data_IF_262560544330
#
_entry.id   IF_262560544330
#
_cell.length_a   1.000
_cell.length_b   1.000
_cell.length_c   1.000
_cell.angle_alpha   90.00
_cell.angle_beta   90.00
_cell.angle_gamma   90.00
#
_symmetry.space_group_name_H-M   'P 1'
#
loop_
_entity.id
_entity.type
_entity.pdbx_description
1 polymer ?
#
# COMPACT_ATOMS: atom_id res chain seq x y z
N UNK A 1 -36.08 -18.17 28.62
CA UNK A 1 -35.89 -16.74 28.32
C UNK A 1 -36.61 -15.72 29.45
N UNK A 2 -35.65 -15.22 30.47
CA UNK A 2 -36.54 -14.52 31.71
C UNK A 2 -36.62 -13.10 30.81
N UNK A 3 -38.09 -12.45 30.89
CA UNK A 3 -38.36 -11.31 30.06
C UNK A 3 -38.19 -10.01 31.22
N UNK A 4 -36.91 -9.05 30.52
CA UNK A 4 -36.58 -8.47 31.11
C UNK A 4 -37.26 -6.64 31.01
N UNK A 5 -38.07 -6.03 31.95
CA UNK A 5 -38.96 -4.80 31.98
C UNK A 5 -38.00 -4.29 31.07
N UNK A 6 -38.12 -3.20 30.01
CA UNK A 6 -36.84 -2.30 29.12
C UNK A 6 -38.03 -1.06 29.62
N UNK A 7 -37.66 -0.43 30.84
CA UNK A 7 -37.78 0.04 31.62
C UNK A 7 -37.26 1.97 31.28
N UNK A 8 -35.93 2.01 30.78
CA UNK A 8 -35.77 3.45 30.39
C UNK A 8 -34.70 3.53 29.05
N UNK A 9 -35.25 2.58 28.33
CA UNK A 9 -34.77 2.76 26.42
C UNK A 9 -33.33 1.96 26.95
N UNK A 10 -32.28 1.29 27.51
CA UNK A 10 -31.18 1.54 27.74
C UNK A 10 -30.94 -0.05 28.24
N UNK A 11 -29.95 -0.99 27.13
CA UNK A 11 -29.41 -2.29 27.44
C UNK A 11 -28.43 -1.96 27.20
N UNK A 12 -27.42 -2.19 29.03
CA UNK A 12 -26.02 -2.08 28.72
C UNK A 12 -26.04 -3.54 28.19
N UNK A 13 -24.85 -3.48 27.44
CA UNK A 13 -24.01 -5.26 26.56
C UNK A 13 -22.91 -4.65 27.28
N UNK A 14 -22.49 -5.91 28.04
CA UNK A 14 -21.38 -6.48 28.43
C UNK A 14 -20.70 -7.80 27.90
N UNK A 15 -19.68 -7.17 27.23
CA UNK A 15 -18.86 -8.28 26.79
C UNK A 15 -18.15 -9.60 27.67
N UNK A 16 -18.07 -10.78 27.67
CA UNK A 16 -17.83 -11.72 28.40
C UNK A 16 -16.44 -11.91 27.62
N UNK A 17 -14.97 -12.08 28.27
CA UNK A 17 -13.85 -12.65 27.40
C UNK A 17 -14.28 -13.97 26.91
N UNK A 18 -14.61 -14.81 28.14
CA UNK A 18 -15.11 -16.51 27.05
C UNK A 18 -16.05 -16.50 26.59
N UNK A 19 -16.58 -15.69 25.88
CA UNK A 19 -17.85 -15.78 25.21
C UNK A 19 -16.91 -15.11 23.36
N UNK A 20 -15.72 -14.10 23.61
CA UNK A 20 -15.67 -13.59 22.76
C UNK A 20 -14.31 -14.37 21.92
N UNK A 21 -13.59 -14.89 23.00
CA UNK A 21 -12.49 -15.80 22.92
C UNK A 21 -11.29 -15.65 21.88
N UNK A 22 -10.51 -16.34 21.06
CA UNK A 22 -9.78 -15.76 20.65
C UNK A 22 -9.63 -14.83 19.37
N UNK A 23 -11.15 -14.69 18.66
CA UNK A 23 -11.29 -13.95 18.05
C UNK A 23 -11.27 -12.44 18.16
N UNK A 24 -10.48 -11.46 17.51
CA UNK A 24 -10.24 -10.31 17.56
C UNK A 24 -11.42 -9.36 16.78
N UNK A 25 -12.68 -9.85 16.51
CA UNK A 25 -13.80 -9.34 16.33
C UNK A 25 -14.78 -10.80 16.13
N UNK A 26 -16.40 -9.65 16.33
CA UNK A 26 -16.84 -10.45 16.46
C UNK A 26 -18.65 -9.99 15.87
N UNK A 27 -19.46 -10.37 15.25
CA UNK A 27 -20.66 -9.38 15.22
C UNK A 27 -21.81 -10.23 15.50
N UNK A 28 -22.72 -9.64 16.63
CA UNK A 28 -24.20 -10.44 17.08
C UNK A 28 -24.80 -9.65 16.09
N UNK A 29 -26.13 -10.24 16.31
CA UNK A 29 -27.13 -9.65 15.59
C UNK A 29 -28.64 -9.41 16.75
N UNK A 30 -28.77 -8.16 17.14
CA UNK A 30 -29.98 -7.90 18.49
C UNK A 30 -31.14 -8.04 17.78
N UNK A 31 -32.43 -8.40 18.01
CA UNK A 31 -33.54 -8.05 17.65
C UNK A 31 -34.81 -8.23 19.04
N UNK A 32 -35.21 -7.34 18.89
CA UNK A 32 -36.38 -7.13 20.06
C UNK A 32 -37.78 -7.66 19.58
N UNK A 33 -37.64 -9.02 19.91
CA UNK A 33 -39.22 -9.56 20.02
C UNK A 33 -40.25 -8.10 20.69
N UNK A 34 -41.54 -8.35 20.57
CA UNK A 34 -42.77 -7.52 20.65
C UNK A 34 -43.40 -8.59 21.57
N UNK A 35 -44.26 -8.22 22.66
CA UNK A 35 -44.98 -9.02 23.63
C UNK A 35 -46.43 -9.63 22.94
N UNK A 36 -46.75 -9.21 21.62
CA UNK A 36 -47.43 -9.80 20.44
C UNK A 36 -47.15 -10.92 19.48
N UNK A 37 -46.07 -11.44 19.72
CA UNK A 37 -45.44 -12.41 19.07
C UNK A 37 -44.71 -13.84 19.82
N UNK A 38 -45.42 -14.95 19.60
CA UNK A 38 -45.03 -16.12 20.54
C UNK A 38 -43.64 -16.35 20.11
N UNK A 39 -42.85 -16.83 20.85
CA UNK A 39 -41.51 -17.15 20.50
C UNK A 39 -41.50 -18.12 19.44
N UNK A 40 -42.07 -19.05 19.00
CA UNK A 40 -42.06 -19.77 17.84
C UNK A 40 -42.48 -19.46 16.58
N UNK A 41 -42.97 -18.15 16.78
CA UNK A 41 -43.04 -17.96 15.28
C UNK A 41 -42.51 -16.46 14.94
N UNK A 42 -41.26 -15.83 16.19
CA UNK A 42 -39.88 -15.02 15.81
C UNK A 42 -38.82 -15.43 15.11
N UNK A 43 -38.82 -14.88 13.91
CA UNK A 43 -37.23 -14.77 13.24
C UNK A 43 -36.69 -13.78 13.34
N UNK A 44 -35.20 -14.40 13.87
CA UNK A 44 -34.30 -13.05 14.21
C UNK A 44 -33.49 -12.41 12.36
N UNK A 45 -33.77 -13.34 11.82
CA UNK A 45 -33.71 -12.79 10.28
C UNK A 45 -34.39 -12.18 9.66
N UNK A 46 -35.44 -12.09 9.81
CA UNK A 46 -36.64 -11.52 8.67
C UNK A 46 -37.21 -10.13 9.51
N UNK A 47 -36.73 -9.97 11.23
CA UNK A 47 -37.36 -8.64 12.00
C UNK A 47 -36.37 -8.11 12.12
N UNK A 48 -36.83 -6.18 12.34
CA UNK A 48 -35.82 -5.49 12.72
C UNK A 48 -34.95 -6.09 13.32
N UNK A 49 -33.14 -6.00 13.28
CA UNK A 49 -32.36 -6.19 13.91
C UNK A 49 -31.11 -5.14 13.78
N UNK A 50 -30.48 -4.77 14.52
CA UNK A 50 -29.31 -4.14 14.97
C UNK A 50 -28.25 -5.21 14.73
N UNK A 51 -27.49 -5.11 13.76
CA UNK A 51 -25.99 -5.42 13.56
C UNK A 51 -24.75 -4.84 15.00
N UNK A 52 -24.40 -5.17 16.13
CA UNK A 52 -23.23 -4.91 16.85
C UNK A 52 -21.74 -5.44 16.49
N UNK A 53 -21.16 -4.80 16.03
CA UNK A 53 -19.78 -5.45 16.06
C UNK A 53 -18.87 -4.86 17.26
N UNK A 54 -18.56 -6.10 18.01
CA UNK A 54 -17.38 -6.06 19.29
C UNK A 54 -15.87 -6.07 18.64
N UNK A 55 -15.48 -5.17 18.36
CA UNK A 55 -13.62 -5.30 18.59
C UNK A 55 -12.86 -5.44 19.65
N UNK A 56 -12.10 -6.20 20.01
CA UNK A 56 -11.15 -6.80 21.13
C UNK A 56 -10.28 -5.34 20.94
N UNK A 57 -10.28 -4.26 22.01
CA UNK A 57 -9.25 -3.17 21.98
C UNK A 57 -8.11 -3.90 21.13
N UNK A 58 -7.45 -2.75 20.07
CA UNK A 58 -6.37 -2.92 19.47
C UNK A 58 -5.28 -2.53 20.78
N UNK A 59 -4.81 -3.36 21.67
CA UNK A 59 -3.13 -3.57 22.52
C UNK A 59 -2.28 -3.29 22.07
N UNK A 60 -1.87 -2.01 21.43
CA UNK A 60 -0.51 -1.98 21.08
C UNK A 60 0.47 -2.94 21.71
N UNK A 61 0.37 -4.30 21.82
CA UNK A 61 1.62 -4.98 22.29
C UNK A 61 2.64 -4.42 22.50
N UNK A 62 3.34 -3.96 23.24
CA UNK A 62 4.74 -3.78 23.15
C UNK A 62 5.29 -5.18 22.89
N UNK A 63 6.07 -5.46 22.04
CA UNK A 63 6.78 -6.17 21.92
C UNK A 63 7.65 -7.10 22.59
N UNK A 64 7.62 -8.29 22.86
CA UNK A 64 8.56 -8.90 24.13
C UNK A 64 9.98 -8.70 23.86
N UNK A 65 10.66 -8.62 24.63
CA UNK A 65 12.29 -8.49 24.27
C UNK A 65 12.29 -10.39 23.10
N UNK A 66 11.81 -10.74 23.17
CA UNK A 66 11.98 -11.97 22.59
C UNK A 66 11.15 -12.11 21.49
N UNK A 67 10.44 -11.11 21.50
CA UNK A 67 9.59 -10.73 19.64
C UNK A 67 10.74 -9.77 18.87
N UNK A 68 11.14 -9.10 19.77
CA UNK A 68 12.06 -8.19 19.33
C UNK A 68 13.41 -9.10 18.77
N UNK A 69 13.84 -9.64 19.55
CA UNK A 69 15.24 -10.51 18.84
C UNK A 69 14.91 -11.37 17.80
N UNK A 70 13.70 -11.64 17.55
CA UNK A 70 13.11 -12.82 16.54
C UNK A 70 13.00 -11.39 15.29
N UNK A 71 12.42 -10.35 15.30
CA UNK A 71 12.02 -9.94 14.28
C UNK A 71 13.58 -8.85 13.99
N UNK A 72 15.15 -8.91 15.05
CA UNK A 72 16.37 -8.16 14.68
C UNK A 72 17.08 -9.44 14.01
N UNK A 73 16.42 -10.80 14.05
CA UNK A 73 17.27 -11.78 13.28
C UNK A 73 16.67 -11.30 11.71
N UNK A 74 16.96 -10.85 11.43
CA UNK A 74 17.30 -10.71 9.76
C UNK A 74 17.72 -11.94 9.50
N UNK A 75 16.38 -12.38 8.40
CA UNK A 75 15.95 -13.35 8.23
C UNK A 75 17.45 -14.41 7.29
N UNK A 76 17.06 -15.61 7.59
CA UNK A 76 17.98 -16.57 7.21
C UNK A 76 18.69 -16.71 5.86
N UNK A 77 20.42 -16.83 6.51
CA UNK A 77 21.27 -16.16 5.97
C UNK A 77 21.12 -16.44 4.18
N UNK A 78 20.58 -17.12 3.52
CA UNK A 78 20.12 -16.64 2.03
C UNK A 78 19.60 -15.26 1.95
N UNK A 79 18.95 -14.86 2.65
CA UNK A 79 17.89 -13.05 2.35
C UNK A 79 19.29 -12.48 1.94
N UNK A 80 20.14 -12.10 3.21
CA UNK A 80 21.40 -11.50 3.53
C UNK A 80 22.59 -11.48 2.43
N UNK A 81 22.66 -12.75 1.61
CA UNK A 81 23.77 -13.13 0.49
C UNK A 81 22.58 -12.41 -0.92
N UNK A 82 21.43 -12.50 -1.16
CA UNK A 82 20.82 -11.87 -2.58
C UNK A 82 21.17 -10.67 -2.47
N UNK A 83 20.79 -9.88 -0.80
CA UNK A 83 21.31 -8.35 -1.14
C UNK A 83 22.60 -8.07 -1.25
N UNK A 84 23.61 -8.78 -0.94
CA UNK A 84 24.58 -8.42 -0.78
C UNK A 84 25.16 -8.80 -2.55
N UNK A 85 24.64 -9.67 -3.25
CA UNK A 85 25.09 -9.47 -4.62
C UNK A 85 23.75 -8.82 -5.75
N UNK A 86 22.88 -8.57 -5.52
CA UNK A 86 21.79 -7.75 -6.11
C UNK A 86 22.35 -6.45 -6.15
N UNK A 87 22.72 -5.83 -5.25
CA UNK A 87 23.03 -4.41 -5.08
C UNK A 87 24.74 -4.13 -6.52
N UNK A 88 25.60 -4.81 -6.29
CA UNK A 88 26.62 -4.67 -7.51
C UNK A 88 26.05 -5.22 -8.42
N UNK A 89 25.27 -5.65 -8.57
CA UNK A 89 24.77 -6.49 -10.19
C UNK A 89 23.88 -5.12 -11.14
N UNK A 90 22.83 -4.71 -10.03
CA UNK A 90 22.62 -3.64 -10.27
C UNK A 90 22.98 -2.57 -10.76
N UNK A 91 24.61 -2.61 -9.71
CA UNK A 91 25.16 -0.96 -10.61
C UNK A 91 25.97 -1.16 -11.74
N UNK A 92 26.25 -2.25 -11.71
CA UNK A 92 27.05 -2.96 -13.47
C UNK A 92 26.09 -2.83 -14.76
N UNK A 93 24.77 -3.14 -13.69
CA UNK A 93 23.56 -3.09 -15.13
C UNK A 93 23.36 -1.76 -15.56
N UNK A 94 23.22 -0.75 -14.69
CA UNK A 94 22.89 0.65 -14.64
C UNK A 94 23.79 1.13 -15.54
N UNK A 95 25.40 0.77 -15.11
CA UNK A 95 26.80 1.54 -15.89
C UNK A 95 26.84 0.90 -17.18
N UNK A 96 26.76 -0.54 -17.72
CA UNK A 96 26.52 -1.03 -18.77
C UNK A 96 24.91 -0.17 -19.72
N UNK A 97 24.01 -0.50 -18.94
CA UNK A 97 22.84 0.29 -19.97
C UNK A 97 23.41 1.85 -20.17
N UNK A 98 23.74 2.78 -19.26
CA UNK A 98 24.82 4.29 -19.69
C UNK A 98 25.51 4.35 -21.01
N UNK A 99 26.47 3.46 -20.82
CA UNK A 99 27.42 3.31 -21.22
C UNK A 99 26.88 3.35 -23.25
N UNK A 100 25.91 1.81 -23.38
CA UNK A 100 25.61 1.54 -24.37
C UNK A 100 24.33 2.58 -25.36
N UNK A 101 23.29 3.21 -24.22
CA UNK A 101 22.83 4.28 -24.44
C UNK A 101 23.55 5.91 -24.63
N UNK A 102 24.72 6.00 -24.47
CA UNK A 102 25.80 6.63 -24.97
C UNK A 102 26.11 6.47 -26.19
N UNK A 103 26.44 5.20 -26.30
CA UNK A 103 27.34 5.34 -27.50
C UNK A 103 26.26 4.94 -29.09
N UNK A 104 24.86 4.40 -28.78
CA UNK A 104 23.65 4.50 -29.53
C UNK A 104 23.65 6.02 -30.05
N UNK A 105 23.64 6.96 -29.23
CA UNK A 105 22.77 8.11 -29.16
C UNK A 105 24.48 9.22 -29.75
N UNK A 106 25.75 8.68 -29.76
CA UNK A 106 26.82 9.70 -30.14
C UNK A 106 26.75 10.50 -31.11
N UNK A 107 26.07 9.59 -32.46
CA UNK A 107 25.64 10.37 -33.83
C UNK A 107 24.43 11.73 -33.32
N UNK A 108 24.15 11.31 -32.27
CA UNK A 108 22.78 12.72 -32.51
C UNK A 108 23.19 13.61 -31.12
N UNK A 109 24.49 13.45 -30.67
CA UNK A 109 25.03 14.36 -29.52
C UNK A 109 26.10 15.63 -29.85
N UNK A 110 26.18 15.05 -30.87
CA UNK A 110 27.21 16.01 -31.78
C UNK A 110 27.02 16.94 -32.95
N UNK A 111 26.60 18.32 -33.04
CA UNK A 111 25.99 18.73 -34.44
C UNK A 111 27.43 19.23 -34.66
N UNK A 112 28.12 18.82 -34.68
CA UNK A 112 29.76 19.34 -35.68
C UNK A 112 29.39 18.94 -37.39
N UNK A 113 28.69 17.79 -37.16
CA UNK A 113 27.78 17.79 -38.62
C UNK A 113 27.37 18.80 -39.52
N UNK A 114 26.70 20.02 -38.44
CA UNK A 114 26.18 20.68 -38.87
C UNK A 114 26.83 22.19 -39.00
N UNK A 115 26.97 22.65 -40.71
CA UNK A 115 28.00 23.60 -40.91
C UNK A 115 27.58 24.84 -40.30
N UNK A 116 28.05 25.59 -39.87
CA UNK A 116 27.29 27.36 -39.63
C UNK A 116 27.86 28.03 -40.98
N UNK A 117 26.90 28.66 -40.95
CA UNK A 117 26.77 29.36 -42.31
C UNK A 117 28.28 30.06 -42.24
N UNK A 118 28.82 30.61 -43.67
CA UNK A 118 29.72 31.10 -43.76
C UNK A 118 29.33 32.74 -43.79
N UNK A 119 30.04 33.51 -42.92
CA UNK A 119 29.96 34.84 -42.20
C UNK A 119 30.29 35.50 -43.83
N UNK A 120 29.26 36.12 -44.53
CA UNK A 120 29.69 36.97 -45.88
C UNK A 120 30.52 38.48 -45.36
N UNK A 121 31.95 38.75 -46.17
CA UNK A 121 32.45 39.83 -46.21
C UNK A 121 32.11 40.93 -46.66
N UNK A 122 30.43 41.43 -46.56
CA UNK A 122 29.39 42.20 -46.68
C UNK A 122 28.78 42.83 -45.36
N UNK A 123 28.93 42.10 -44.85
CA UNK A 123 28.31 41.97 -43.36
C UNK A 123 26.53 41.54 -42.81
N UNK A 124 26.61 40.52 -43.87
CA UNK A 124 25.54 39.48 -43.35
C UNK A 124 26.07 38.58 -42.40
N UNK A 125 25.38 38.99 -41.31
CA UNK A 125 25.81 38.05 -39.96
C UNK A 125 24.91 36.52 -39.60
N UNK A 126 25.15 36.34 -40.71
CA UNK A 126 24.13 34.62 -40.82
C UNK A 126 22.75 34.87 -40.26
N UNK A 127 21.93 36.09 -40.42
CA UNK A 127 20.61 36.16 -39.54
C UNK A 127 19.42 35.09 -40.10
N UNK A 128 19.64 34.96 -41.52
CA UNK A 128 19.04 34.58 -42.45
C UNK A 128 19.28 33.42 -43.26
N UNK A 129 20.43 32.91 -42.45
CA UNK A 129 20.99 31.85 -43.30
C UNK A 129 20.60 30.28 -42.77
N UNK A 130 19.83 29.69 -43.17
CA UNK A 130 19.54 28.45 -42.71
C UNK A 130 19.95 26.90 -42.55
N UNK A 131 20.65 26.41 -41.07
CA UNK A 131 21.09 25.44 -41.38
C UNK A 131 20.99 24.04 -42.19
N UNK A 132 22.05 24.02 -43.44
CA UNK A 132 21.42 23.01 -44.30
C UNK A 132 22.35 21.40 -43.28
N UNK A 133 21.33 20.76 -43.49
CA UNK A 133 21.66 19.24 -42.98
C UNK A 133 22.06 18.58 -43.85
N UNK A 134 23.33 18.32 -44.43
CA UNK A 134 23.60 17.01 -45.73
C UNK A 134 23.39 15.59 -45.19
N UNK A 135 22.78 15.17 -46.07
CA UNK A 135 22.15 13.54 -46.25
C UNK A 135 22.64 12.92 -46.25
#
# INVERSE_FOLDING_TARGET
SDWIPNLDGYFPIEVDNEWLGDKQSKAILVAVQPDNVDDDEFDLIKSHHVTVHFQRRATVAKNSKVDKELQDRTGTNDDVYYIIMSVPTVVVLAVLGMYLFLYLNRKHRDFSHIRKPKRSRFGNQGKYNQVIAET
#
